data_IF_258708789471
#
_entry.id   IF_258708789471
#
_cell.length_a   1.000
_cell.length_b   1.000
_cell.length_c   1.000
_cell.angle_alpha   90.00
_cell.angle_beta   90.00
_cell.angle_gamma   90.00
#
_symmetry.space_group_name_H-M   'P 1'
#
loop_
_entity.id
_entity.type
_entity.pdbx_description
1 polymer ?
#
# COMPACT_ATOMS: atom_id res chain seq x y z
N UNK A 1 20.84 28.83 -8.15
CA UNK A 1 19.91 28.62 -7.58
C UNK A 1 20.36 28.55 -7.10
N UNK A 2 19.90 28.86 -7.66
CA UNK A 2 19.90 28.23 -7.53
C UNK A 2 19.00 28.67 -7.03
N UNK A 3 19.03 28.69 -8.24
CA UNK A 3 18.01 28.91 -7.88
C UNK A 3 17.69 28.69 -8.05
N UNK A 4 17.56 28.62 -8.27
CA UNK A 4 16.92 28.67 -8.06
C UNK A 4 16.49 29.22 -7.46
N UNK A 5 16.40 29.61 -8.04
CA UNK A 5 16.32 30.14 -6.97
C UNK A 5 15.79 30.51 -7.17
N UNK A 6 15.15 30.46 -7.77
CA UNK A 6 14.75 31.37 -7.48
C UNK A 6 14.47 31.55 -8.32
N UNK A 7 14.35 31.37 -8.58
CA UNK A 7 13.87 31.44 -9.51
C UNK A 7 13.50 31.27 -9.31
N UNK A 8 13.49 30.73 -9.99
CA UNK A 8 13.00 30.36 -9.10
C UNK A 8 13.30 29.76 -7.19
N UNK A 9 13.24 29.85 -7.57
CA UNK A 9 13.24 29.49 -5.85
C UNK A 9 11.37 28.82 -5.55
N UNK A 10 10.77 29.26 -6.66
CA UNK A 10 9.31 28.67 -6.40
C UNK A 10 9.37 27.30 -6.79
N UNK A 11 9.84 26.72 -7.55
CA UNK A 11 10.08 25.31 -8.02
C UNK A 11 11.20 24.63 -6.76
N UNK A 12 11.81 25.41 -5.79
CA UNK A 12 12.51 24.37 -4.95
C UNK A 12 11.44 24.52 -3.87
N UNK A 13 10.55 25.61 -3.49
CA UNK A 13 9.32 25.41 -2.69
C UNK A 13 8.81 23.83 -3.09
N UNK A 14 8.36 24.45 -3.81
CA UNK A 14 7.59 22.86 -4.81
C UNK A 14 7.75 21.15 -4.33
N UNK A 15 9.20 21.41 -4.73
CA UNK A 15 9.62 20.50 -4.46
C UNK A 15 9.81 20.11 -2.71
N UNK A 16 9.68 20.95 -2.35
CA UNK A 16 10.01 20.55 -0.65
C UNK A 16 8.88 19.99 -0.37
N UNK A 17 7.41 20.66 -0.52
CA UNK A 17 6.39 20.32 -0.14
C UNK A 17 5.65 19.13 -0.41
N UNK A 18 6.24 18.26 -1.30
CA UNK A 18 6.23 17.04 -2.22
C UNK A 18 7.22 16.33 -0.81
N UNK A 19 7.77 16.60 -0.72
CA UNK A 19 8.70 15.86 0.11
C UNK A 19 8.18 15.76 1.46
N UNK A 20 7.71 17.15 1.74
CA UNK A 20 7.42 16.87 3.05
C UNK A 20 5.80 15.99 3.16
N UNK A 21 5.18 15.98 2.53
CA UNK A 21 3.90 15.83 1.93
C UNK A 21 4.19 13.85 2.17
N UNK A 22 5.06 13.81 1.25
CA UNK A 22 5.31 12.35 0.87
C UNK A 22 6.19 11.15 2.28
N UNK A 23 6.67 12.50 3.09
CA UNK A 23 6.92 12.18 4.51
C UNK A 23 6.08 11.83 5.57
N UNK A 24 4.82 12.93 5.55
CA UNK A 24 4.25 12.70 6.37
C UNK A 24 2.68 11.76 6.10
N UNK A 25 2.67 11.40 5.02
CA UNK A 25 1.89 10.17 4.56
C UNK A 25 2.72 8.73 4.68
N UNK A 26 4.16 8.34 4.75
CA UNK A 26 4.66 7.78 5.40
C UNK A 26 4.64 7.19 7.30
N UNK A 27 4.79 8.36 7.51
CA UNK A 27 4.23 8.38 8.97
C UNK A 27 3.21 8.22 9.42
N UNK A 28 2.28 8.56 9.09
CA UNK A 28 0.88 8.01 8.95
C UNK A 28 0.28 6.98 8.40
N UNK A 29 1.09 6.13 7.78
CA UNK A 29 0.93 4.65 7.21
C UNK A 29 1.70 4.13 8.74
N UNK A 30 2.76 4.62 8.79
CA UNK A 30 3.61 3.57 10.04
C UNK A 30 2.74 3.36 11.11
N UNK A 31 2.56 4.69 11.89
CA UNK A 31 1.68 4.76 13.02
C UNK A 31 -0.23 3.91 12.82
N UNK A 32 -0.60 4.15 11.43
CA UNK A 32 -1.88 2.94 11.25
C UNK A 32 -1.06 1.43 11.80
N UNK A 33 -0.06 1.17 10.78
CA UNK A 33 0.11 -0.13 10.78
C UNK A 33 0.66 -0.44 11.93
N UNK A 34 1.70 0.31 12.93
CA UNK A 34 1.70 -0.03 14.40
C UNK A 34 0.80 -0.26 15.38
N UNK A 35 -0.86 0.30 14.87
CA UNK A 35 -1.66 0.21 16.09
C UNK A 35 -2.71 -1.06 15.35
N UNK A 36 -2.65 -1.51 14.21
CA UNK A 36 -2.86 -2.36 13.60
C UNK A 36 -1.96 -3.87 14.44
N UNK A 37 -0.57 -3.58 14.19
CA UNK A 37 -0.38 -4.61 14.15
C UNK A 37 -0.17 -4.90 15.95
N UNK A 38 0.05 -3.98 16.84
CA UNK A 38 -0.32 -3.99 18.41
C UNK A 38 -2.00 -4.77 18.57
N UNK A 39 -3.21 -4.31 18.03
CA UNK A 39 -4.10 -4.76 17.92
C UNK A 39 -3.97 -6.57 17.77
N UNK A 40 -3.24 -7.07 16.77
CA UNK A 40 -3.43 -7.90 16.63
C UNK A 40 -2.61 -8.91 17.25
N UNK A 41 -1.87 -8.66 17.87
CA UNK A 41 -0.50 -9.20 19.10
C UNK A 41 -1.61 -9.32 19.99
N UNK A 42 -2.29 -8.56 20.69
CA UNK A 42 -3.78 -8.68 21.97
C UNK A 42 -4.44 -9.86 21.47
N UNK A 43 -4.65 -9.66 19.88
CA UNK A 43 -5.37 -10.80 20.05
C UNK A 43 -4.71 -12.43 20.00
N UNK A 44 -4.10 -12.49 20.36
CA UNK A 44 -2.99 -13.69 20.44
C UNK A 44 -2.21 -13.89 18.51
N UNK A 45 -1.80 -13.05 17.84
CA UNK A 45 -1.16 -12.94 16.44
C UNK A 45 0.06 -13.21 17.40
N UNK A 46 1.30 -13.76 17.42
CA UNK A 46 2.41 -13.74 18.10
C UNK A 46 3.54 -12.78 17.27
N UNK A 47 3.57 -13.24 15.39
CA UNK A 47 4.34 -13.08 14.25
C UNK A 47 3.77 -11.75 13.79
N UNK A 48 3.83 -10.65 13.86
CA UNK A 48 3.64 -9.51 12.80
C UNK A 48 4.33 -8.36 12.52
N UNK A 49 4.45 -8.27 11.32
CA UNK A 49 5.82 -7.61 10.50
C UNK A 49 4.79 -6.84 9.92
N UNK A 50 5.36 -5.13 9.70
CA UNK A 50 4.40 -4.27 8.98
C UNK A 50 5.79 -4.12 7.95
N UNK A 51 5.11 -3.46 6.41
CA UNK A 51 6.23 -3.14 5.40
C UNK A 51 5.46 -2.62 4.52
N UNK A 52 6.08 -0.88 4.46
CA UNK A 52 5.21 0.08 3.82
C UNK A 52 6.49 0.12 2.61
N UNK A 53 5.74 -0.46 1.32
CA UNK A 53 6.89 -0.22 -0.50
C UNK A 53 6.20 0.51 -0.88
N UNK A 54 7.13 1.72 -1.12
CA UNK A 54 6.97 2.14 -2.49
C UNK A 54 6.53 1.34 -4.05
N UNK A 55 5.78 1.98 -4.60
CA UNK A 55 5.92 1.17 -6.43
C UNK A 55 4.16 0.94 -6.75
N UNK A 56 4.12 0.23 -7.58
CA UNK A 56 2.78 -0.30 -8.47
C UNK A 56 2.61 -1.54 -7.21
N UNK A 57 1.27 -0.93 -6.87
CA UNK A 57 1.26 -1.98 -6.07
C UNK A 57 0.63 -3.56 -6.33
N UNK A 58 0.16 -3.66 -7.51
CA UNK A 58 0.33 -5.01 -7.67
C UNK A 58 1.53 -5.98 -7.88
N UNK A 59 2.45 -5.22 -8.36
CA UNK A 59 4.11 -6.21 -8.69
C UNK A 59 4.44 -5.70 -7.05
N UNK A 60 4.27 -5.34 -6.78
CA UNK A 60 4.66 -5.14 -4.80
C UNK A 60 4.04 -6.45 -3.98
N UNK A 61 2.98 -6.10 -4.10
CA UNK A 61 2.27 -7.66 -3.45
C UNK A 61 2.54 -8.91 -3.79
N UNK A 62 2.73 -9.04 -5.23
CA UNK A 62 2.84 -9.94 -6.35
C UNK A 62 4.79 -11.10 -5.74
N UNK A 63 6.04 -9.76 -4.99
CA UNK A 63 6.81 -9.66 -5.18
C UNK A 63 6.75 -10.13 -3.49
N UNK A 64 6.11 -9.34 -2.86
CA UNK A 64 6.05 -10.32 -1.16
C UNK A 64 5.39 -11.63 -1.29
N UNK A 65 4.26 -11.71 -1.98
CA UNK A 65 3.71 -13.32 -1.85
C UNK A 65 5.03 -14.41 -2.45
N UNK A 66 5.87 -13.65 -3.21
CA UNK A 66 6.63 -15.17 -3.95
C UNK A 66 7.99 -14.95 -2.98
N UNK A 67 8.28 -14.19 -1.98
CA UNK A 67 9.13 -14.35 -0.99
C UNK A 67 9.05 -15.56 0.00
N UNK A 68 7.95 -15.99 0.71
CA UNK A 68 7.57 -17.35 1.10
C UNK A 68 6.58 -17.87 0.55
N UNK A 69 6.88 -19.47 0.58
CA UNK A 69 5.58 -20.41 0.29
C UNK A 69 4.23 -20.28 0.97
N UNK A 70 3.47 -20.70 0.08
CA UNK A 70 2.53 -21.09 1.26
C UNK A 70 1.81 -19.78 2.12
N UNK A 71 1.56 -18.88 1.18
CA UNK A 71 0.92 -18.05 1.51
C UNK A 71 -0.66 -17.96 1.28
N UNK A 72 -1.42 -17.16 2.46
CA UNK A 72 -2.87 -16.82 1.96
C UNK A 72 -2.89 -15.14 2.20
N UNK A 73 -3.14 -14.70 0.67
CA UNK A 73 -3.11 -13.24 0.46
C UNK A 73 -4.71 -12.27 1.10
N UNK A 74 -4.25 -11.68 1.68
CA UNK A 74 -6.29 -10.87 2.18
C UNK A 74 -5.59 -9.32 1.81
N UNK A 75 -6.58 -9.03 0.86
CA UNK A 75 -6.65 -7.72 0.65
C UNK A 75 -7.99 -7.19 0.62
N UNK A 76 -7.65 -5.79 0.87
CA UNK A 76 -9.27 -5.00 0.17
C UNK A 76 -8.92 -4.57 -1.02
N UNK A 77 -10.46 -4.35 -1.64
CA UNK A 77 -10.26 -3.67 -2.89
C UNK A 77 -11.85 -2.75 -2.58
N UNK A 78 -11.97 -1.34 -3.40
CA UNK A 78 -12.72 -0.28 -3.58
C UNK A 78 -14.08 -1.08 -4.89
N UNK A 79 -15.01 -1.06 -4.39
CA UNK A 79 -15.87 -0.93 -5.36
C UNK A 79 -16.52 0.28 -5.60
N UNK A 80 -16.36 0.29 -7.13
CA UNK A 80 -16.60 1.45 -7.18
C UNK A 80 -18.21 1.26 -8.01
N UNK A 81 -18.84 2.81 -7.71
CA UNK A 81 -20.54 2.79 -8.32
C UNK A 81 -20.59 2.27 -9.53
N UNK A 82 -21.92 1.70 -10.16
CA UNK A 82 -22.07 1.16 -10.80
C UNK A 82 -21.31 0.21 -11.45
N UNK A 83 -20.35 -0.86 -11.09
CA UNK A 83 -19.56 -1.70 -11.85
C UNK A 83 -20.36 -2.98 -10.75
N UNK A 84 -19.91 -3.97 -11.70
CA UNK A 84 -20.85 -5.37 -11.39
C UNK A 84 -20.14 -5.58 -10.13
N UNK A 85 -20.04 -6.68 -9.45
CA UNK A 85 -19.95 -7.68 -8.34
C UNK A 85 -19.05 -7.59 -8.24
N UNK A 86 -18.75 -8.77 -9.31
CA UNK A 86 -17.79 -9.78 -9.77
C UNK A 86 -16.43 -9.19 -10.44
N UNK A 87 -16.68 -7.54 -10.50
CA UNK A 87 -16.10 -6.91 -11.18
C UNK A 87 -14.08 -6.87 -10.13
N UNK A 88 -13.24 -6.83 -10.31
CA UNK A 88 -12.24 -7.09 -9.37
C UNK A 88 -11.67 -5.54 -10.18
N UNK A 89 -10.52 -5.09 -9.10
CA UNK A 89 -10.27 -4.13 -9.41
C UNK A 89 -8.23 -4.50 -10.46
N UNK A 90 -8.09 -3.83 -11.19
CA UNK A 90 -6.68 -4.44 -11.75
C UNK A 90 -5.69 -5.00 -10.78
N UNK A 91 -5.39 -3.79 -9.49
CA UNK A 91 -4.57 -4.60 -8.80
C UNK A 91 -4.81 -5.61 -8.38
N UNK A 92 -6.76 -5.88 -7.92
CA UNK A 92 -6.38 -7.10 -7.60
C UNK A 92 -6.55 -8.83 -8.03
N UNK A 93 -6.92 -8.27 -9.43
CA UNK A 93 -6.61 -9.46 -10.78
C UNK A 93 -5.12 -9.79 -10.65
N UNK A 94 -4.58 -8.93 -10.64
CA UNK A 94 -3.42 -9.53 -11.20
C UNK A 94 -2.65 -10.42 -10.18
N UNK A 95 -2.86 -9.65 -8.67
CA UNK A 95 -2.51 -10.44 -7.69
C UNK A 95 -3.06 -11.72 -7.44
N UNK A 96 -4.31 -12.09 -7.74
CA UNK A 96 -5.25 -13.30 -7.89
C UNK A 96 -4.77 -13.82 -8.82
N UNK A 97 -4.16 -13.62 -10.15
CA UNK A 97 -3.56 -14.48 -11.23
C UNK A 97 -2.06 -14.68 -11.25
N UNK A 98 -1.23 -13.63 -10.66
CA UNK A 98 0.25 -14.08 -10.19
C UNK A 98 0.81 -14.24 -8.89
N UNK A 99 0.42 -14.33 -8.06
CA UNK A 99 0.84 -14.56 -6.62
C UNK A 99 1.04 -15.93 -6.57
N UNK A 100 -0.05 -16.82 -7.62
CA UNK A 100 0.47 -18.14 -7.00
C UNK A 100 -0.19 -18.68 -5.65
N UNK A 101 -1.00 -17.88 -5.36
CA UNK A 101 -1.49 -18.14 -3.94
C UNK A 101 -2.89 -17.80 -3.56
N UNK A 102 -3.86 -19.03 -2.53
CA UNK A 102 -4.66 -18.46 -1.94
C UNK A 102 -5.53 -16.59 -1.97
N UNK A 103 -6.43 -16.20 -2.60
CA UNK A 103 -6.27 -14.62 -2.32
C UNK A 103 -8.08 -14.42 -1.89
N UNK A 104 -7.64 -13.74 -0.04
CA UNK A 104 -8.87 -13.51 -0.09
C UNK A 104 -9.11 -11.74 -0.13
N UNK A 105 -10.31 -11.49 -1.30
CA UNK A 105 -10.86 -10.41 -1.41
C UNK A 105 -11.64 -10.00 -0.57
N UNK A 106 -11.84 -8.95 0.13
CA UNK A 106 -12.53 -8.25 0.88
C UNK A 106 -13.21 -6.76 0.49
N UNK A 107 -14.49 -6.28 -0.33
CA UNK A 107 -14.71 -5.57 -0.67
C UNK A 107 -15.32 -4.36 -0.23
N UNK A 108 -14.63 -3.16 0.02
CA UNK A 108 -14.93 -1.71 0.97
C UNK A 108 -15.49 -0.89 -0.10
N UNK A 109 -16.32 0.00 0.44
CA UNK A 109 -17.01 1.30 -0.05
C UNK A 109 -18.46 1.20 -0.76
#
# INVERSE_FOLDING_TARGET
MPGYERSDGTAGLHFQSFDDMAKKISEQAVNYLEGLADSLRQQGVTKVEQRIIRGPADEMIVDVALETPDNLVAMTTHGRPGQARWTLGSVTDRVVRHSGDPVLVIRTG
#
